data_IF_426793341302
#
_entry.id   IF_426793341302
#
_cell.length_a   1.000
_cell.length_b   1.000
_cell.length_c   1.000
_cell.angle_alpha   90.00
_cell.angle_beta   90.00
_cell.angle_gamma   90.00
#
_symmetry.space_group_name_H-M   'P 1'
#
loop_
_entity.id
_entity.type
_entity.pdbx_description
1 polymer ?
#
# COMPACT_ATOMS: atom_id res chain seq x y z
N UNK A 1 8.76 9.36 -22.44
CA UNK A 1 7.69 8.35 -22.62
C UNK A 1 6.56 9.39 -21.23
N UNK A 2 5.73 9.04 -21.11
CA UNK A 2 4.24 10.20 -20.45
C UNK A 2 4.25 9.29 -19.56
N UNK A 3 3.86 9.17 -18.01
CA UNK A 3 3.20 8.60 -17.13
C UNK A 3 2.03 9.56 -16.87
N UNK A 4 0.46 8.91 -16.73
CA UNK A 4 -0.51 9.84 -17.13
C UNK A 4 -1.12 9.29 -16.18
N UNK A 5 -1.34 9.73 -15.09
CA UNK A 5 -2.21 10.12 -13.94
C UNK A 5 -3.22 11.02 -14.46
N UNK A 6 -4.49 10.02 -14.91
CA UNK A 6 -5.76 10.61 -15.67
C UNK A 6 -6.97 10.69 -14.49
N UNK A 7 -7.46 12.13 -14.43
CA UNK A 7 -8.25 12.31 -13.52
C UNK A 7 -9.46 12.99 -14.30
N UNK A 8 -10.33 12.36 -14.31
CA UNK A 8 -11.85 12.50 -14.79
C UNK A 8 -12.45 12.68 -13.91
N UNK A 9 -13.24 14.27 -13.71
CA UNK A 9 -14.01 14.93 -12.95
C UNK A 9 -14.96 14.25 -12.97
N UNK A 10 -15.51 13.07 -11.88
CA UNK A 10 -16.82 12.31 -11.65
C UNK A 10 -18.12 13.73 -12.24
N UNK A 11 -18.63 13.70 -13.19
CA UNK A 11 -20.18 14.63 -13.14
C UNK A 11 -21.13 13.74 -12.12
N UNK A 12 -20.89 14.39 -10.89
CA UNK A 12 -21.94 14.15 -9.98
C UNK A 12 -22.96 14.86 -10.39
N UNK A 13 -24.34 14.40 -10.94
CA UNK A 13 -25.12 14.70 -11.28
C UNK A 13 -26.07 15.92 -9.95
N UNK A 14 -26.55 16.86 -10.31
CA UNK A 14 -26.95 17.64 -9.44
C UNK A 14 -28.03 17.18 -8.55
N UNK A 15 -28.00 16.90 -7.24
CA UNK A 15 -29.11 16.31 -6.11
C UNK A 15 -28.28 15.51 -5.31
N UNK A 16 -27.16 15.84 -4.73
CA UNK A 16 -26.75 15.39 -3.49
C UNK A 16 -26.54 16.41 -2.26
N UNK A 17 -27.52 16.72 -1.37
CA UNK A 17 -27.87 17.40 -0.23
C UNK A 17 -26.36 16.76 1.01
N UNK A 18 -25.68 17.72 1.31
CA UNK A 18 -24.45 17.53 2.21
C UNK A 18 -26.02 17.14 3.32
N UNK A 19 -25.46 15.90 3.89
CA UNK A 19 -25.59 15.15 5.14
C UNK A 19 -24.05 15.61 5.36
N UNK A 20 -24.64 16.29 7.07
CA UNK A 20 -23.64 16.69 8.19
C UNK A 20 -23.72 15.38 8.82
N UNK A 21 -22.51 14.45 9.23
CA UNK A 21 -22.40 13.40 9.80
C UNK A 21 -22.17 14.20 11.47
N UNK A 22 -22.87 13.88 12.10
CA UNK A 22 -22.79 13.97 13.54
C UNK A 22 -22.28 12.86 14.33
N UNK A 23 -20.43 12.85 14.65
CA UNK A 23 -20.12 11.45 15.30
C UNK A 23 -21.00 11.20 16.86
N UNK A 24 -21.48 10.08 16.86
CA UNK A 24 -21.76 9.94 18.47
C UNK A 24 -20.78 8.58 18.53
N UNK A 25 -20.14 8.67 19.15
CA UNK A 25 -18.65 7.95 20.07
C UNK A 25 -19.62 7.02 21.32
N UNK A 26 -19.71 5.37 20.63
CA UNK A 26 -19.86 4.22 20.99
C UNK A 26 -18.71 3.55 22.01
N UNK A 27 -18.18 3.90 23.10
CA UNK A 27 -17.16 3.16 23.33
C UNK A 27 -17.84 1.43 23.73
N UNK A 28 -16.93 0.85 23.29
CA UNK A 28 -17.62 -1.00 23.19
C UNK A 28 -16.02 -1.18 23.50
N UNK A 29 -16.15 -1.86 24.97
CA UNK A 29 -14.63 -2.44 25.05
C UNK A 29 -14.91 -4.01 24.75
N UNK A 30 -13.98 -4.13 23.91
CA UNK A 30 -13.03 -5.08 23.12
C UNK A 30 -12.53 -6.03 24.51
N UNK A 31 -12.75 -7.19 24.35
CA UNK A 31 -11.86 -8.21 25.62
C UNK A 31 -10.93 -8.26 25.02
N UNK A 32 -9.57 -8.38 25.83
CA UNK A 32 -8.40 -9.02 25.60
C UNK A 32 -8.51 -10.54 25.13
N UNK A 33 -8.06 -10.75 23.76
CA UNK A 33 -8.07 -12.05 23.63
C UNK A 33 -6.53 -12.31 23.77
N UNK A 34 -6.07 -13.24 25.33
CA UNK A 34 -4.64 -13.35 25.32
C UNK A 34 -4.04 -13.92 24.27
N UNK A 35 -2.37 -13.62 23.60
CA UNK A 35 -1.88 -14.52 23.01
C UNK A 35 -1.21 -15.82 23.52
N UNK A 36 -1.03 -16.80 22.95
CA UNK A 36 -0.40 -18.12 23.50
C UNK A 36 0.78 -18.01 23.13
N UNK A 37 1.49 -18.48 24.67
CA UNK A 37 3.04 -18.30 24.21
C UNK A 37 3.82 -19.17 23.46
N UNK A 38 4.86 -18.49 23.13
CA UNK A 38 5.61 -19.26 22.22
C UNK A 38 6.74 -20.48 22.70
N UNK A 39 6.68 -21.71 22.43
CA UNK A 39 7.61 -22.17 22.86
C UNK A 39 8.77 -22.65 22.32
N UNK A 40 9.48 -22.48 23.19
CA UNK A 40 11.13 -22.59 23.39
C UNK A 40 11.57 -23.74 22.28
N UNK A 41 12.77 -23.39 20.87
CA UNK A 41 13.22 -24.36 20.44
C UNK A 41 14.86 -23.25 20.32
N UNK A 42 15.30 -23.70 21.57
CA UNK A 42 16.79 -23.25 21.73
C UNK A 42 17.63 -23.75 20.64
N UNK A 43 18.12 -23.34 19.65
CA UNK A 43 19.55 -23.86 18.88
C UNK A 43 20.17 -22.80 19.38
N UNK A 44 21.40 -22.96 20.06
CA UNK A 44 22.53 -21.95 20.40
C UNK A 44 23.85 -22.30 19.37
N UNK A 45 23.93 -21.12 18.74
CA UNK A 45 24.87 -21.49 17.64
C UNK A 45 25.74 -20.04 18.31
N UNK A 46 26.81 -20.30 18.97
CA UNK A 46 27.57 -19.59 19.94
C UNK A 46 28.63 -18.62 18.86
N UNK A 47 28.13 -17.37 18.97
CA UNK A 47 29.01 -15.71 18.19
C UNK A 47 28.50 -14.93 19.09
N UNK A 48 28.07 -14.55 20.31
CA UNK A 48 27.56 -13.58 20.70
C UNK A 48 28.07 -12.61 21.19
N UNK A 49 28.69 -11.80 20.28
CA UNK A 49 28.93 -10.50 20.38
C UNK A 49 27.69 -9.04 20.79
N UNK A 50 26.56 -9.89 21.16
CA UNK A 50 25.61 -8.68 21.74
C UNK A 50 24.97 -7.82 20.73
N UNK A 51 25.45 -8.49 18.82
CA UNK A 51 24.29 -7.90 18.05
C UNK A 51 23.33 -8.33 18.05
N UNK A 52 22.54 -8.06 17.84
CA UNK A 52 21.29 -8.73 17.28
C UNK A 52 21.89 -8.93 15.46
N UNK A 53 21.42 -10.27 15.27
CA UNK A 53 21.31 -11.23 13.88
C UNK A 53 21.41 -9.84 12.84
N UNK A 54 22.52 -9.75 11.71
CA UNK A 54 22.30 -8.73 10.50
C UNK A 54 21.55 -9.52 9.78
N UNK A 55 20.01 -8.83 9.85
CA UNK A 55 19.37 -9.54 8.49
C UNK A 55 19.65 -9.07 7.45
N UNK A 56 19.85 -9.68 6.13
CA UNK A 56 20.33 -9.23 4.72
C UNK A 56 19.12 -9.52 4.02
N UNK A 57 18.72 -8.18 3.35
CA UNK A 57 17.38 -7.83 2.13
C UNK A 57 18.03 -8.32 0.79
N UNK A 58 17.19 -8.13 -0.34
CA UNK A 58 18.02 -8.38 -1.97
C UNK A 58 17.49 -6.85 -1.95
N UNK A 59 18.41 -5.50 -2.31
CA UNK A 59 18.16 -4.57 -2.71
C UNK A 59 17.79 -4.32 -4.05
N UNK A 60 16.65 -4.31 -4.67
CA UNK A 60 16.61 -3.90 -6.12
C UNK A 60 17.28 -2.89 -6.83
N UNK A 61 17.27 -1.83 -5.71
CA UNK A 61 18.20 -0.64 -6.83
C UNK A 61 19.81 -1.04 -7.03
N UNK A 62 20.16 -1.44 -6.16
CA UNK A 62 21.88 -2.60 -6.19
C UNK A 62 21.89 -3.48 -6.87
N UNK A 63 20.41 -4.51 -6.77
CA UNK A 63 20.50 -5.79 -7.48
C UNK A 63 21.42 -6.97 -6.34
N UNK A 64 21.47 -6.51 -5.38
CA UNK A 64 22.18 -7.31 -4.22
C UNK A 64 21.80 -8.01 -3.11
N UNK A 65 22.01 -8.95 -2.46
CA UNK A 65 22.19 -9.39 -0.95
C UNK A 65 23.04 -7.86 -0.11
N UNK A 66 22.18 -6.99 0.75
CA UNK A 66 22.53 -5.97 1.50
C UNK A 66 22.05 -6.01 2.91
N UNK A 67 22.75 -5.46 4.11
CA UNK A 67 22.79 -5.86 4.91
C UNK A 67 21.24 -4.18 5.71
N UNK A 68 20.52 -4.96 5.98
CA UNK A 68 19.48 -3.88 6.21
C UNK A 68 19.52 -3.16 7.26
N UNK A 69 19.66 -1.64 6.93
CA UNK A 69 19.86 -0.91 8.28
C UNK A 69 18.53 0.09 8.53
N UNK A 70 18.15 0.47 9.04
CA UNK A 70 17.17 1.10 9.44
C UNK A 70 17.10 2.84 8.74
N UNK A 71 16.47 3.42 8.19
CA UNK A 71 16.97 4.87 7.95
C UNK A 71 17.20 5.59 8.90
N UNK A 72 18.99 6.54 8.58
CA UNK A 72 19.26 6.96 9.20
C UNK A 72 18.51 8.06 9.88
N UNK A 73 19.13 7.86 11.54
CA UNK A 73 18.32 8.60 12.62
C UNK A 73 16.91 7.91 13.03
N UNK A 74 16.19 7.04 12.53
CA UNK A 74 15.13 5.90 12.96
C UNK A 74 15.22 4.92 13.93
N UNK A 75 16.84 4.89 14.37
CA UNK A 75 16.61 4.01 15.52
C UNK A 75 16.52 2.73 15.37
N UNK A 76 15.63 1.72 15.71
CA UNK A 76 14.91 0.55 15.75
C UNK A 76 13.60 0.88 14.73
N UNK A 77 13.17 1.91 14.88
CA UNK A 77 11.74 2.40 13.81
C UNK A 77 11.62 2.13 12.60
N UNK A 78 11.37 1.32 12.18
CA UNK A 78 11.09 0.85 10.50
C UNK A 78 9.80 0.84 9.97
N UNK A 79 9.28 1.76 8.90
CA UNK A 79 8.57 1.72 8.10
C UNK A 79 8.39 0.93 6.68
N UNK A 80 7.72 -0.14 6.60
CA UNK A 80 6.92 -0.79 6.13
C UNK A 80 5.91 -0.35 5.04
N UNK A 81 6.01 -0.82 3.80
CA UNK A 81 4.81 0.03 2.29
C UNK A 81 4.77 -1.55 1.76
N UNK A 82 3.81 -2.20 1.50
CA UNK A 82 3.38 -3.26 0.81
C UNK A 82 1.84 -3.03 -0.27
N UNK A 83 2.27 -2.61 -1.41
CA UNK A 83 0.95 -2.49 -2.32
C UNK A 83 0.19 -3.27 -2.63
N UNK A 84 -1.22 -2.76 -1.61
CA UNK A 84 -2.53 -3.26 -1.35
C UNK A 84 -3.20 -3.93 -2.43
N UNK A 85 -4.66 -4.09 -2.37
CA UNK A 85 -5.12 -4.51 -3.52
C UNK A 85 -6.44 -3.87 -4.30
N UNK A 86 -6.83 -4.40 -5.51
CA UNK A 86 -7.94 -3.46 -5.92
C UNK A 86 -9.33 -4.14 -5.90
N UNK A 87 -10.31 -3.84 -5.05
CA UNK A 87 -11.47 -4.69 -4.41
C UNK A 87 -12.30 -4.72 -5.29
N UNK A 88 -12.10 -5.59 -6.21
CA UNK A 88 -13.31 -5.55 -7.42
C UNK A 88 -13.82 -7.10 -7.24
N UNK A 89 -12.85 -8.21 -6.60
CA UNK A 89 -13.19 -9.61 -7.03
C UNK A 89 -12.59 -9.94 -5.63
N UNK A 90 -12.21 -11.29 -5.57
CA UNK A 90 -12.04 -12.07 -4.47
C UNK A 90 -10.57 -12.24 -4.64
N UNK A 91 -9.84 -12.58 -3.10
CA UNK A 91 -8.36 -13.15 -3.64
C UNK A 91 -8.32 -14.75 -3.99
N UNK A 92 -7.17 -14.41 -4.92
CA UNK A 92 -5.94 -15.47 -5.63
C UNK A 92 -4.95 -15.75 -4.67
N UNK A 93 -4.61 -17.11 -5.57
CA UNK A 93 -3.16 -17.48 -4.66
C UNK A 93 -2.33 -16.68 -4.89
N UNK A 94 -2.18 -15.54 -6.10
CA UNK A 94 -0.89 -14.47 -6.37
C UNK A 94 -1.05 -13.66 -5.16
N UNK A 95 -2.28 -13.12 -4.53
CA UNK A 95 -2.51 -12.40 -3.40
C UNK A 95 -1.54 -13.18 -2.12
N UNK A 96 -2.32 -14.47 -1.93
CA UNK A 96 -1.59 -15.13 -0.92
C UNK A 96 -0.03 -15.02 -0.94
N UNK A 97 0.32 -15.45 -2.04
CA UNK A 97 1.89 -15.87 -1.93
C UNK A 97 2.77 -14.06 -1.65
N UNK A 98 2.07 -12.99 -2.47
CA UNK A 98 2.84 -12.06 -1.71
C UNK A 98 2.40 -11.79 -0.52
N UNK A 99 1.23 -11.72 -0.15
CA UNK A 99 1.07 -11.17 1.83
C UNK A 99 1.79 -12.30 2.64
N UNK A 100 1.87 -13.44 2.43
CA UNK A 100 2.12 -14.51 3.26
C UNK A 100 3.86 -14.00 3.12
N UNK A 101 4.64 -13.81 2.15
CA UNK A 101 5.56 -13.47 2.34
C UNK A 101 6.42 -12.10 2.76
N UNK A 102 5.70 -11.30 2.53
CA UNK A 102 5.62 -9.89 3.62
C UNK A 102 5.47 -10.31 5.22
N UNK A 103 4.50 -10.60 5.42
CA UNK A 103 3.94 -11.09 6.70
C UNK A 103 5.10 -11.70 7.23
N UNK A 104 5.85 -12.93 6.69
CA UNK A 104 7.14 -13.28 7.16
C UNK A 104 8.19 -12.30 7.46
N UNK A 105 8.64 -11.42 6.40
CA UNK A 105 9.07 -10.32 6.68
C UNK A 105 8.85 -9.38 7.83
N UNK A 106 7.63 -8.74 8.04
CA UNK A 106 7.31 -8.11 8.92
C UNK A 106 7.43 -9.14 10.86
N UNK A 107 7.10 -10.23 10.30
CA UNK A 107 7.76 -11.06 11.86
C UNK A 107 9.06 -11.23 11.89
N UNK A 108 9.53 -11.11 11.30
CA UNK A 108 11.19 -11.33 11.08
C UNK A 108 11.81 -10.04 11.81
N UNK A 109 11.19 -8.95 11.30
CA UNK A 109 11.59 -7.36 11.52
C UNK A 109 11.36 -7.60 13.26
N UNK A 110 10.29 -7.60 13.79
CA UNK A 110 9.59 -7.12 14.46
C UNK A 110 10.27 -8.41 16.04
N UNK A 111 10.77 -9.89 15.67
CA UNK A 111 11.64 -10.76 16.02
C UNK A 111 12.94 -10.03 16.16
N UNK A 112 13.86 -9.24 14.93
CA UNK A 112 14.87 -8.77 15.13
C UNK A 112 14.55 -7.75 16.10
N UNK A 113 13.89 -6.92 17.17
CA UNK A 113 13.93 -6.26 17.57
C UNK A 113 13.49 -5.01 17.36
N UNK A 114 12.92 -4.51 15.93
CA UNK A 114 12.33 -3.13 15.25
C UNK A 114 11.09 -3.12 15.82
N UNK A 115 10.59 -1.79 15.92
CA UNK A 115 9.88 -0.86 15.87
C UNK A 115 9.06 -1.16 14.51
N UNK A 116 7.96 -1.78 14.04
CA UNK A 116 7.85 -1.83 12.53
C UNK A 116 6.21 -1.18 12.34
N UNK A 117 6.01 -0.37 11.43
CA UNK A 117 5.02 0.46 10.85
C UNK A 117 4.93 -0.07 9.96
N UNK A 118 3.83 -1.09 9.56
CA UNK A 118 3.22 -1.85 8.87
C UNK A 118 2.26 -1.31 7.78
N UNK A 119 2.37 -0.76 6.45
CA UNK A 119 1.19 0.00 6.12
C UNK A 119 1.03 -0.55 4.14
N UNK A 120 -0.46 -1.02 4.60
CA UNK A 120 -1.14 -1.75 3.53
C UNK A 120 -2.33 -0.91 2.73
N UNK A 121 -2.39 -0.71 1.48
CA UNK A 121 -3.50 0.72 1.03
C UNK A 121 -4.65 -0.69 0.61
N UNK A 122 -5.61 -0.04 0.29
CA UNK A 122 -6.50 -0.77 -0.95
C UNK A 122 -6.76 0.55 -1.31
N UNK A 123 -6.83 -0.01 -2.72
CA UNK A 123 -7.52 0.42 -3.91
C UNK A 123 -8.82 0.30 -4.06
N UNK A 124 -9.42 1.27 -3.49
CA UNK A 124 -11.10 0.89 -3.38
C UNK A 124 -12.05 2.14 -4.69
N UNK A 125 -10.85 2.69 -5.23
CA UNK A 125 -12.00 3.62 -6.83
C UNK A 125 -11.06 3.17 -7.37
N UNK A 126 -11.55 2.86 -8.57
CA UNK A 126 -10.75 2.11 -10.07
C UNK A 126 -11.99 1.68 -11.10
N UNK A 127 -11.60 1.70 -12.39
CA UNK A 127 -12.37 1.53 -13.32
C UNK A 127 -12.97 0.01 -13.13
N UNK A 128 -12.25 -0.57 -12.85
CA UNK A 128 -12.60 -2.12 -12.63
C UNK A 128 -13.47 -2.41 -11.74
N UNK A 129 -13.81 -1.68 -10.55
CA UNK A 129 -14.94 -1.32 -9.57
C UNK A 129 -16.05 -1.03 -10.22
N UNK A 130 -15.88 -0.02 -10.90
CA UNK A 130 -16.81 0.47 -11.82
C UNK A 130 -17.75 -0.40 -12.47
N UNK A 131 -17.11 -1.43 -13.31
CA UNK A 131 -17.35 -1.88 -14.34
C UNK A 131 -17.96 -3.03 -13.88
N UNK A 132 -17.42 -3.81 -12.47
CA UNK A 132 -17.90 -5.08 -11.78
C UNK A 132 -19.25 -4.40 -11.25
N UNK A 133 -19.15 -3.42 -10.57
CA UNK A 133 -20.20 -2.65 -9.95
C UNK A 133 -21.74 -3.33 -10.83
N UNK A 134 -21.23 -2.03 -11.99
CA UNK A 134 -22.47 -1.98 -13.41
C UNK A 134 -22.84 -4.05 -13.39
N UNK A 135 -21.68 -5.09 -13.59
CA UNK A 135 -22.37 -5.74 -14.30
C UNK A 135 -23.18 -6.81 -12.78
N UNK A 136 -22.60 -6.19 -12.00
CA UNK A 136 -23.64 -7.00 -11.10
C UNK A 136 -25.17 -6.32 -10.16
N UNK A 137 -25.32 -4.94 -11.34
CA UNK A 137 -26.15 -4.36 -10.87
C UNK A 137 -26.18 -3.94 -9.58
N UNK A 138 -25.10 -3.68 -8.53
CA UNK A 138 -24.85 -3.15 -7.27
C UNK A 138 -24.07 -1.93 -7.06
N UNK A 139 -24.17 -1.41 -5.98
CA UNK A 139 -23.33 -0.12 -5.56
C UNK A 139 -21.82 -0.20 -5.85
N UNK A 140 -20.91 0.70 -6.15
CA UNK A 140 -19.86 0.40 -5.88
C UNK A 140 -19.55 0.28 -4.29
N UNK A 141 -19.94 1.29 -3.60
CA UNK A 141 -19.29 1.12 -2.11
C UNK A 141 -19.79 -0.17 -1.33
N UNK A 142 -20.64 -0.61 -1.60
CA UNK A 142 -21.15 -2.08 -1.23
C UNK A 142 -20.25 -3.00 -1.72
N UNK A 143 -19.70 -3.11 -3.22
CA UNK A 143 -18.94 -3.99 -4.19
C UNK A 143 -17.71 -4.01 -2.80
N UNK A 144 -17.10 -2.74 -2.59
CA UNK A 144 -15.88 -2.60 -2.21
C UNK A 144 -15.49 -2.98 -0.62
N UNK A 145 -16.85 -2.64 -0.01
CA UNK A 145 -16.91 -3.06 1.47
C UNK A 145 -17.12 -5.10 1.27
N UNK A 146 -17.41 -5.35 0.75
CA UNK A 146 -17.68 -6.75 0.82
C UNK A 146 -16.63 -7.85 0.00
N UNK A 147 -15.86 -6.93 -0.51
CA UNK A 147 -14.27 -7.65 -1.08
C UNK A 147 -13.18 -7.25 0.02
N UNK A 148 -13.59 -5.93 0.89
CA UNK A 148 -12.41 -5.78 1.88
C UNK A 148 -12.68 -6.28 3.13
N UNK A 149 -14.27 -7.10 3.31
CA UNK A 149 -14.24 -8.02 4.09
C UNK A 149 -13.60 -9.23 4.03
N UNK A 150 -13.69 -9.56 2.94
CA UNK A 150 -13.67 -11.26 2.28
C UNK A 150 -11.75 -10.68 2.04
N UNK A 151 -11.27 -10.62 1.89
CA UNK A 151 -9.83 -10.03 1.76
C UNK A 151 -9.13 -10.39 3.37
N UNK A 152 -9.74 -9.83 4.63
CA UNK A 152 -9.53 -9.81 5.69
C UNK A 152 -9.51 -11.08 6.04
N UNK A 153 -10.87 -11.71 6.15
CA UNK A 153 -11.44 -13.21 6.04
C UNK A 153 -9.99 -14.02 5.53
N UNK A 154 -9.97 -13.51 3.81
CA UNK A 154 -8.68 -15.09 3.53
C UNK A 154 -7.35 -14.68 4.26
N UNK A 155 -6.66 -12.93 4.49
CA UNK A 155 -5.48 -12.85 5.01
C UNK A 155 -5.94 -13.25 6.47
N UNK A 156 -6.84 -13.53 7.01
CA UNK A 156 -6.96 -13.84 8.72
C UNK A 156 -6.79 -15.69 8.62
N UNK A 157 -7.35 -15.95 7.43
CA UNK A 157 -7.11 -17.45 7.54
C UNK A 157 -5.84 -18.11 7.02
N UNK A 158 -5.10 -17.57 5.97
CA UNK A 158 -4.20 -17.60 5.96
C UNK A 158 -3.15 -17.15 7.13
N UNK A 159 -3.85 -17.10 8.76
CA UNK A 159 -2.64 -16.33 9.40
C UNK A 159 -1.08 -15.09 9.33
N UNK A 160 -1.58 -14.29 8.33
CA UNK A 160 -1.31 -13.17 7.65
C UNK A 160 -1.23 -12.11 9.41
N UNK A 161 -0.60 -11.22 9.68
CA UNK A 161 -0.86 -10.20 10.90
C UNK A 161 -1.69 -9.12 10.38
N UNK A 162 -2.71 -8.36 11.01
CA UNK A 162 -3.29 -7.33 10.66
C UNK A 162 -2.05 -6.36 10.06
N UNK A 163 -2.02 -5.51 9.19
CA UNK A 163 -0.79 -4.15 9.01
C UNK A 163 -1.56 -2.93 10.12
N UNK A 164 -0.53 -2.73 10.31
CA UNK A 164 -0.41 -0.86 11.45
C UNK A 164 -1.57 0.10 10.47
N UNK A 165 -1.56 -0.20 9.25
CA UNK A 165 -2.27 0.61 8.97
C UNK A 165 -2.77 0.43 7.35
N UNK A 166 -3.99 0.57 7.33
CA UNK A 166 -5.15 -0.02 6.07
C UNK A 166 -5.81 0.84 5.61
N UNK A 167 -4.92 2.33 4.86
CA UNK A 167 -5.33 3.63 4.16
C UNK A 167 -6.26 3.29 3.13
N UNK A 168 -7.40 3.59 2.80
CA UNK A 168 -8.17 3.78 1.22
C UNK A 168 -7.85 4.83 0.61
N UNK A 169 -7.88 4.65 -0.41
CA UNK A 169 -7.58 5.85 -1.96
C UNK A 169 -8.74 6.84 -1.53
N UNK A 170 -9.88 6.64 -1.35
CA UNK A 170 -10.69 7.42 -1.68
C UNK A 170 -10.61 8.91 -0.34
N UNK A 171 -10.50 8.21 0.66
CA UNK A 171 -9.90 8.83 1.65
C UNK A 171 -8.59 9.93 1.53
N UNK A 172 -8.09 9.25 0.95
CA UNK A 172 -6.66 10.58 0.56
C UNK A 172 -6.58 11.14 -0.57
N UNK A 173 -7.92 11.73 -1.54
CA UNK A 173 -8.14 12.24 -2.66
C UNK A 173 -7.50 13.43 -2.73
N UNK A 174 -8.03 13.83 -1.34
CA UNK A 174 -7.44 15.33 -1.15
C UNK A 174 -6.09 15.09 -1.61
N UNK A 175 -5.51 14.78 -0.38
CA UNK A 175 -3.74 14.84 -0.09
C UNK A 175 -3.13 14.16 -1.78
N UNK A 176 -3.48 13.46 -2.50
CA UNK A 176 -3.57 13.33 -4.18
C UNK A 176 -3.63 14.66 -4.87
N UNK A 177 -4.66 15.17 -4.51
CA UNK A 177 -4.37 16.77 -5.01
C UNK A 177 -3.98 17.27 -4.90
N UNK A 178 -3.73 17.65 -3.82
CA UNK A 178 -2.20 19.09 -3.06
C UNK A 178 -1.40 18.73 -3.75
N UNK A 179 -0.65 16.96 -4.07
CA UNK A 179 0.24 16.45 -3.99
C UNK A 179 0.59 16.92 -5.58
N UNK A 180 -0.92 16.90 -6.34
CA UNK A 180 -0.28 16.95 -7.85
C UNK A 180 0.04 18.24 -7.80
N UNK A 181 -1.06 19.05 -7.02
CA UNK A 181 -0.35 20.73 -7.29
C UNK A 181 0.93 21.37 -7.16
N UNK A 182 0.91 20.60 -6.13
CA UNK A 182 3.09 20.77 -5.99
C UNK A 182 3.41 20.48 -6.81
N UNK A 183 3.51 19.44 -7.67
CA UNK A 183 4.26 18.92 -8.39
C UNK A 183 4.13 19.70 -10.16
N UNK A 184 2.88 20.55 -9.74
CA UNK A 184 2.58 21.30 -11.41
C UNK A 184 3.40 23.11 -10.65
N UNK A 185 3.25 23.22 -9.46
CA UNK A 185 3.86 24.40 -9.11
C UNK A 185 5.31 24.58 -9.11
N UNK A 186 6.22 23.05 -8.91
CA UNK A 186 7.34 23.07 -8.87
C UNK A 186 8.14 22.67 -10.28
N UNK A 187 7.06 22.97 -11.55
CA UNK A 187 7.44 21.96 -12.79
C UNK A 187 7.88 20.74 -12.77
N UNK A 188 6.86 19.96 -12.28
CA UNK A 188 7.33 18.51 -12.47
C UNK A 188 6.22 17.18 -12.85
N UNK A 189 5.18 18.35 -13.03
CA UNK A 189 4.15 17.63 -13.95
C UNK A 189 3.21 18.73 -14.07
N UNK A 190 2.29 18.60 -15.51
CA UNK A 190 2.05 19.63 -16.23
C UNK A 190 0.58 19.10 -16.88
N UNK A 191 -0.61 20.03 -16.69
CA UNK A 191 -1.93 20.04 -17.12
C UNK A 191 -2.32 19.66 -18.83
N UNK A 192 -3.38 19.09 -19.38
CA UNK A 192 -3.04 19.33 -20.64
C UNK A 192 -4.40 19.18 -20.96
N UNK A 193 -4.91 19.86 -22.35
CA UNK A 193 -6.35 19.54 -23.27
C UNK A 193 -7.29 18.71 -22.46
N UNK A 194 -8.49 18.69 -21.84
CA UNK A 194 -8.91 17.70 -21.08
C UNK A 194 -9.25 17.27 -19.65
N UNK A 195 -8.44 17.92 -19.16
CA UNK A 195 -8.25 18.04 -17.75
C UNK A 195 -7.26 17.31 -17.15
N UNK A 196 -6.36 16.24 -17.50
CA UNK A 196 -5.66 15.66 -17.55
C UNK A 196 -4.38 16.01 -17.06
N UNK A 197 -3.46 15.59 -15.90
CA UNK A 197 -2.29 16.08 -15.75
C UNK A 197 -0.93 14.81 -15.61
N UNK A 198 -0.26 15.55 -16.32
CA UNK A 198 1.00 14.62 -16.59
C UNK A 198 2.77 14.69 -15.54
N UNK A 199 2.74 13.65 -15.37
CA UNK A 199 4.04 13.82 -14.70
C UNK A 199 5.17 14.28 -16.21
N UNK A 200 6.56 15.51 -15.98
CA UNK A 200 7.45 15.34 -16.93
C UNK A 200 8.40 14.84 -16.20
N UNK A 201 8.45 13.29 -16.69
CA UNK A 201 9.75 12.13 -16.61
C UNK A 201 11.16 13.41 -16.68
N UNK A 202 11.02 14.04 -17.30
CA UNK A 202 12.31 14.64 -17.95
C UNK A 202 13.30 15.54 -16.79
N UNK A 203 12.27 15.52 -15.99
CA UNK A 203 12.18 16.46 -15.00
C UNK A 203 12.70 15.82 -13.80
N UNK A 204 13.45 14.37 -13.32
CA UNK A 204 13.60 13.73 -12.73
C UNK A 204 15.04 12.93 -13.55
N UNK A 205 16.14 13.23 -13.12
CA UNK A 205 17.03 12.93 -13.54
C UNK A 205 17.27 11.23 -13.68
N UNK A 206 17.07 11.05 -12.10
CA UNK A 206 17.11 9.61 -11.68
C UNK A 206 15.68 8.44 -12.14
N UNK A 207 15.08 9.27 -12.74
CA UNK A 207 13.77 8.45 -13.14
C UNK A 207 13.82 6.80 -13.52
N UNK A 208 13.61 6.01 -12.95
CA UNK A 208 13.52 4.17 -13.20
C UNK A 208 14.82 4.17 -12.76
N UNK A 209 15.82 4.25 -11.78
CA UNK A 209 16.64 4.14 -11.20
C UNK A 209 17.03 3.06 -10.08
N UNK A 210 15.94 3.04 -9.57
CA UNK A 210 15.05 1.82 -8.51
C UNK A 210 15.29 0.59 -9.69
N UNK A 211 14.28 0.96 -10.76
CA UNK A 211 13.30 -0.81 -11.45
C UNK A 211 14.94 -0.80 -12.12
N UNK A 212 15.83 -0.06 -12.67
CA UNK A 212 16.99 -0.31 -13.40
C UNK A 212 16.58 -0.31 -15.28
N UNK A 213 15.10 0.13 -15.45
CA UNK A 213 14.52 -0.08 -16.58
C UNK A 213 14.98 1.56 -17.62
N UNK A 214 15.37 0.78 -18.78
CA UNK A 214 16.07 2.23 -19.66
C UNK A 214 14.18 3.04 -20.16
N UNK A 215 14.32 4.03 -20.15
CA UNK A 215 12.77 5.25 -20.51
C UNK A 215 12.99 4.31 -21.75
N UNK A 216 13.96 4.22 -23.06
CA UNK A 216 13.54 3.96 -24.33
C UNK A 216 12.56 2.38 -24.30
N UNK A 217 12.70 1.52 -23.30
CA UNK A 217 11.88 0.44 -23.38
C UNK A 217 9.95 0.58 -22.84
N UNK A 218 9.71 2.04 -22.11
CA UNK A 218 8.53 2.21 -21.80
C UNK A 218 7.95 2.35 -23.06
N UNK A 219 6.71 1.49 -23.34
CA UNK A 219 5.89 2.06 -24.50
C UNK A 219 4.95 2.99 -24.09
N UNK A 220 5.35 4.21 -25.20
CA UNK A 220 4.16 4.90 -24.94
C UNK A 220 2.30 5.00 -25.01
N UNK A 221 1.69 5.32 -24.19
CA UNK A 221 0.38 4.91 -24.39
C UNK A 221 -0.43 3.68 -23.89
N UNK A 222 0.63 2.89 -23.35
CA UNK A 222 -0.19 1.63 -22.99
C UNK A 222 -0.57 1.76 -21.66
N UNK A 223 -2.11 1.78 -21.47
CA UNK A 223 -3.15 1.45 -20.07
C UNK A 223 -3.59 0.20 -20.52
#
# INVERSE_FOLDING_TARGET
>A
PRISISYRPIRLGRGVQQRRFTTTSSTTSAGAVASPAAADATTKDDDDDGKSPRMMLHNTMSRKKEIFTPRDGAGDKVTMYVCGVTVYDYSHIGHARVYVAFDVLYRQLMRAGYDVTYCRNFTDVDDKIIKRANENGEDCDALVERFIDAFHEDMNALGCLTPTMEPRATQHIGDIIDMTERLIEKGHAYPVDGGDVYFAVDSLPEYGSLSGRKLEDNRAGER
#
